data_IF_488388491371
#
_entry.id   IF_488388491371
#
_cell.length_a   1.000
_cell.length_b   1.000
_cell.length_c   1.000
_cell.angle_alpha   90.00
_cell.angle_beta   90.00
_cell.angle_gamma   90.00
#
_symmetry.space_group_name_H-M   'P 1'
#
loop_
_entity.id
_entity.type
_entity.pdbx_description
1 polymer ?
#
# COMPACT_ATOMS: atom_id res chain seq x y z
N UNK A 1 8.77 -1.59 2.63
CA UNK A 1 7.77 -0.68 1.44
C UNK A 1 6.93 -0.20 1.56
N UNK A 2 6.22 0.78 0.93
CA UNK A 2 5.51 2.16 1.19
C UNK A 2 4.33 1.49 -0.01
N UNK A 3 2.95 1.66 0.66
CA UNK A 3 1.88 1.62 0.32
C UNK A 3 0.92 3.85 0.12
N UNK A 4 0.71 3.68 -1.02
CA UNK A 4 0.01 5.06 -0.95
C UNK A 4 -1.12 4.72 -1.70
N UNK A 5 -2.89 5.57 -0.93
CA UNK A 5 -3.65 5.24 -1.56
C UNK A 5 -4.46 6.59 -1.49
N UNK A 6 -4.63 6.68 -2.91
CA UNK A 6 -6.02 8.18 -2.69
C UNK A 6 -6.93 8.01 -2.08
N UNK A 7 -7.22 8.83 -1.52
CA UNK A 7 -8.91 9.05 -1.15
C UNK A 7 -10.01 9.90 -1.81
N UNK A 8 -10.68 9.68 -2.06
CA UNK A 8 -12.09 10.47 -2.92
C UNK A 8 -12.20 11.80 -1.63
N UNK A 9 -13.25 12.58 -2.29
CA UNK A 9 -13.83 13.67 -1.62
C UNK A 9 -12.71 14.91 -1.14
N UNK A 10 -11.89 14.21 -0.57
CA UNK A 10 -10.72 15.15 0.12
C UNK A 10 -9.54 14.68 -0.76
N UNK A 11 -8.78 15.77 -0.86
CA UNK A 11 -7.12 15.55 -1.61
C UNK A 11 -6.55 15.32 -0.09
N UNK A 12 -6.69 13.89 -0.21
CA UNK A 12 -6.12 13.56 1.15
C UNK A 12 -5.48 11.82 0.86
N UNK A 13 -4.10 11.14 1.08
CA UNK A 13 -3.36 10.52 0.50
C UNK A 13 -3.00 9.70 1.62
N UNK A 14 -3.10 8.44 1.75
CA UNK A 14 -2.98 7.93 3.27
C UNK A 14 -1.59 7.02 2.96
N UNK A 15 -0.22 7.18 3.80
CA UNK A 15 0.93 6.21 3.38
C UNK A 15 0.55 5.56 4.28
N UNK A 16 1.15 4.12 3.60
CA UNK A 16 1.18 3.05 4.85
C UNK A 16 2.51 2.00 4.68
N UNK A 17 3.23 2.03 5.61
CA UNK A 17 4.71 1.32 5.64
C UNK A 17 4.04 -0.20 6.10
N UNK A 18 4.31 -0.94 4.90
CA UNK A 18 4.02 -2.49 5.43
C UNK A 18 5.30 -3.03 6.09
N UNK A 19 4.88 -4.14 6.58
CA UNK A 19 5.79 -5.01 7.35
C UNK A 19 6.78 -5.71 6.44
N UNK A 20 7.93 -5.98 6.55
CA UNK A 20 9.70 -6.50 5.64
C UNK A 20 9.10 -7.86 5.26
N UNK A 21 7.92 -8.61 5.39
CA UNK A 21 7.61 -9.67 4.78
C UNK A 21 6.89 -9.85 3.94
N UNK A 22 6.07 -8.51 3.65
CA UNK A 22 4.55 -8.22 2.80
C UNK A 22 4.47 -8.45 1.66
N UNK A 23 4.18 -9.17 0.49
CA UNK A 23 4.10 -9.64 -0.88
C UNK A 23 3.35 -8.57 -1.78
N UNK A 24 4.02 -8.24 -2.62
CA UNK A 24 3.25 -7.22 -3.98
C UNK A 24 2.63 -7.74 -4.24
N UNK A 25 2.66 -9.35 -4.46
CA UNK A 25 1.32 -10.29 -5.40
C UNK A 25 0.14 -10.00 -4.74
N UNK A 26 0.28 -10.49 -3.57
CA UNK A 26 -0.86 -10.71 -2.39
C UNK A 26 -1.39 -8.63 -2.31
N UNK A 27 -0.68 -8.09 -2.17
CA UNK A 27 -1.20 -6.80 -2.11
C UNK A 27 -2.01 -6.48 -3.57
N UNK A 28 -1.23 -6.75 -4.61
CA UNK A 28 -1.77 -6.40 -5.75
C UNK A 28 -3.71 -7.19 -5.94
N UNK A 29 -3.49 -8.30 -5.36
CA UNK A 29 -4.74 -9.35 -5.70
C UNK A 29 -5.49 -8.63 -4.50
N UNK A 30 -5.00 -8.12 -3.34
CA UNK A 30 -6.00 -7.65 -2.72
C UNK A 30 -7.07 -6.30 -3.53
N UNK A 31 -6.16 -5.50 -3.68
CA UNK A 31 -6.38 -3.97 -4.47
C UNK A 31 -7.71 -4.56 -5.75
N UNK A 32 -6.87 -5.68 -6.43
CA UNK A 32 -7.83 -6.11 -7.50
C UNK A 32 -9.24 -5.79 -7.10
N UNK A 33 -9.13 -7.16 -6.21
CA UNK A 33 -10.18 -7.47 -5.44
C UNK A 33 -12.05 -5.96 -5.40
N UNK A 34 -10.79 -5.42 -4.34
CA UNK A 34 -11.65 -4.24 -4.02
C UNK A 34 -11.56 -2.95 -5.08
N UNK A 35 -11.20 -3.10 -6.09
CA UNK A 35 -11.75 -2.57 -7.50
C UNK A 35 -12.55 -3.06 -8.65
N UNK A 36 -12.51 -4.20 -8.64
CA UNK A 36 -13.72 -5.13 -9.04
C UNK A 36 -15.28 -4.86 -8.29
N UNK A 37 -14.99 -4.27 -6.99
CA UNK A 37 -16.21 -4.85 -6.70
C UNK A 37 -16.07 -5.76 -5.37
N UNK A 38 -15.17 -6.62 -5.53
CA UNK A 38 -15.67 -7.97 -4.83
C UNK A 38 -15.82 -7.72 -3.04
N UNK A 39 -14.96 -6.66 -2.37
CA UNK A 39 -15.19 -6.27 -0.86
C UNK A 39 -15.04 -4.76 -1.29
N UNK A 40 -15.92 -4.21 -0.22
CA UNK A 40 -16.62 -2.84 0.11
C UNK A 40 -15.44 -2.11 0.60
N UNK A 41 -14.38 -2.71 1.51
CA UNK A 41 -13.20 -1.77 1.78
C UNK A 41 -12.25 -3.07 1.34
N UNK A 42 -10.92 -2.11 1.18
CA UNK A 42 -9.24 -2.16 1.10
C UNK A 42 -8.97 -2.38 2.45
N UNK A 43 -8.33 -3.27 3.61
CA UNK A 43 -8.11 -3.38 4.41
C UNK A 43 -6.54 -3.45 4.10
N UNK A 44 -5.85 -2.59 4.93
CA UNK A 44 -4.09 -3.00 4.84
C UNK A 44 -3.58 -2.74 6.17
N UNK A 45 -3.08 -4.15 6.60
CA UNK A 45 -2.38 -4.12 8.30
C UNK A 45 -0.35 -3.30 7.76
N UNK A 46 -0.37 -2.29 8.62
CA UNK A 46 0.95 -1.61 8.68
C UNK A 46 2.17 -2.30 9.61
N UNK A 47 3.34 -2.15 9.29
CA UNK A 47 4.23 -2.72 9.96
C UNK A 47 4.08 -3.01 11.52
N UNK A 48 3.45 -2.16 12.39
CA UNK A 48 3.30 -2.27 13.60
C UNK A 48 1.80 -3.09 13.88
N UNK A 49 1.46 -3.59 13.00
CA UNK A 49 0.14 -4.28 13.00
C UNK A 49 -1.74 -3.47 13.01
N UNK A 50 -1.37 -2.03 13.06
CA UNK A 50 -2.41 -1.20 12.98
C UNK A 50 -3.18 -1.59 11.52
N UNK A 51 -4.82 -1.71 11.77
CA UNK A 51 -5.20 -2.01 9.87
C UNK A 51 -5.46 -0.45 9.73
N UNK A 52 -5.92 -0.53 8.72
CA UNK A 52 -5.92 0.68 7.98
C UNK A 52 -6.96 0.48 7.04
N UNK A 53 -8.29 0.90 6.22
CA UNK A 53 -9.49 0.36 5.82
C UNK A 53 -9.99 1.61 4.89
N UNK A 54 -9.76 1.55 3.88
CA UNK A 54 -10.08 2.37 2.77
C UNK A 54 -11.34 2.06 1.78
N UNK A 55 -13.04 2.77 1.83
CA UNK A 55 -13.73 2.03 1.05
C UNK A 55 -12.73 2.24 -0.08
N UNK A 56 -13.77 0.86 -1.14
CA UNK A 56 -13.04 0.80 -2.00
C UNK A 56 -13.83 1.59 -3.20
N UNK A 57 -14.99 2.09 -3.07
CA UNK A 57 -15.41 3.28 -4.16
C UNK A 57 -14.75 4.57 -4.10
N UNK A 58 -14.27 4.94 -2.92
CA UNK A 58 -13.15 6.04 -2.15
C UNK A 58 -11.56 6.21 -3.19
N UNK A 59 -11.29 4.84 -3.66
CA UNK A 59 -10.09 4.84 -4.04
C UNK A 59 -9.70 5.38 -5.43
N UNK A 60 -9.37 6.80 -4.99
CA UNK A 60 -8.41 7.08 -6.65
C UNK A 60 -7.26 6.54 -7.07
N UNK A 61 -6.60 6.05 -6.43
CA UNK A 61 -5.15 5.83 -7.15
C UNK A 61 -4.41 4.92 -5.99
N UNK A 62 -3.91 4.27 -6.61
CA UNK A 62 -2.98 3.37 -5.50
C UNK A 62 -1.67 3.32 -6.35
N UNK A 63 -0.37 3.38 -5.09
CA UNK A 63 0.99 3.75 -5.41
C UNK A 63 1.92 2.50 -4.28
N UNK A 64 2.49 1.24 -5.43
CA UNK A 64 3.35 0.49 -4.31
C UNK A 64 4.66 0.84 -4.80
N UNK A 65 5.06 1.03 -3.75
CA UNK A 65 6.62 1.32 -3.70
C UNK A 65 7.51 0.24 -3.94
N UNK A 66 8.52 0.98 -4.32
CA UNK A 66 9.44 -0.85 -4.62
C UNK A 66 10.40 -1.09 -2.96
N UNK A 67 10.71 -2.48 -2.55
CA UNK A 67 11.64 -2.68 -2.03
C UNK A 67 12.62 -1.96 -1.53
N UNK A 68 13.17 -0.75 -1.16
CA UNK A 68 13.85 0.55 -1.08
C UNK A 68 15.30 -0.55 -0.67
N UNK A 69 15.84 -1.50 -1.21
CA UNK A 69 17.47 -2.43 -0.80
C UNK A 69 18.16 -0.56 -1.07
N UNK A 70 18.63 -0.38 0.34
CA UNK A 70 19.65 0.75 0.61
C UNK A 70 20.75 0.64 -0.23
N UNK A 71 21.51 1.16 -1.70
CA UNK A 71 22.11 0.81 -2.41
C UNK A 71 23.00 1.23 -1.44
N UNK A 72 23.93 0.64 -0.45
CA UNK A 72 25.09 1.05 0.46
C UNK A 72 25.99 0.96 -0.37
N UNK A 73 26.66 2.19 -1.49
CA UNK A 73 27.32 2.67 -2.17
C UNK A 73 28.33 3.84 -1.48
N UNK A 74 29.18 3.07 0.12
CA UNK A 74 30.73 3.82 0.18
C UNK A 74 31.07 3.22 -0.32
N UNK A 75 32.21 4.09 -0.79
CA UNK A 75 33.55 4.06 -1.95
C UNK A 75 34.51 3.27 -1.10
N UNK A 76 34.97 2.13 -1.64
CA UNK A 76 36.26 1.80 -1.43
C UNK A 76 36.55 0.94 -2.40
N UNK A 77 37.69 1.34 -3.01
CA UNK A 77 38.65 0.72 -3.86
C UNK A 77 38.62 0.26 -5.36
#
# INVERSE_FOLDING_TARGET
>A
MIIRVGVGDIAKELEIELPPDAKVDEIKGSIESALNGDVSVLWITDKDGRQVGVPSSRITFVDIGTEVTPKIGFGAS
#
